data_IF_913442652691
#
_entry.id   IF_913442652691
#
_cell.length_a   1.000
_cell.length_b   1.000
_cell.length_c   1.000
_cell.angle_alpha   90.00
_cell.angle_beta   90.00
_cell.angle_gamma   90.00
#
_symmetry.space_group_name_H-M   'P 1'
#
loop_
_entity.id
_entity.type
_entity.pdbx_description
1 polymer ?
#
# COMPACT_ATOMS: atom_id res chain seq x y z
N UNK A 1 0.22 -35.50 -7.28
CA UNK A 1 1.03 -34.66 -8.14
C UNK A 1 2.53 -34.75 -7.45
N UNK A 2 3.28 -34.68 -8.23
CA UNK A 2 4.85 -34.68 -8.68
C UNK A 2 5.63 -33.53 -9.41
N UNK A 3 6.35 -32.89 -8.86
CA UNK A 3 6.73 -31.67 -9.85
C UNK A 3 8.27 -31.00 -9.01
N UNK A 4 9.21 -30.72 -9.57
CA UNK A 4 10.05 -30.19 -9.17
C UNK A 4 10.56 -29.03 -9.72
N UNK A 5 10.88 -27.70 -8.65
CA UNK A 5 10.91 -26.57 -8.55
C UNK A 5 12.17 -25.44 -8.33
N UNK A 6 12.67 -24.84 -8.89
CA UNK A 6 14.16 -23.82 -8.08
C UNK A 6 13.21 -23.33 -6.97
N UNK A 7 13.96 -23.55 -6.17
CA UNK A 7 13.95 -23.17 -4.42
C UNK A 7 13.37 -21.80 -4.73
N UNK A 8 14.39 -20.69 -5.00
CA UNK A 8 14.41 -19.22 -4.68
C UNK A 8 13.12 -18.81 -5.48
N UNK A 9 13.04 -19.46 -7.00
CA UNK A 9 11.63 -19.00 -7.70
C UNK A 9 10.00 -19.58 -7.15
N UNK A 10 10.34 -20.66 -6.31
CA UNK A 10 9.30 -21.17 -5.40
C UNK A 10 9.30 -20.40 -4.17
N UNK A 11 10.39 -20.17 -3.58
CA UNK A 11 10.15 -19.35 -2.20
C UNK A 11 9.57 -18.09 -2.08
N UNK A 12 10.06 -17.47 -3.40
CA UNK A 12 9.41 -15.50 -3.95
C UNK A 12 8.06 -16.05 -4.21
N UNK A 13 7.08 -16.94 -4.65
CA UNK A 13 6.00 -16.86 -5.01
C UNK A 13 5.25 -17.70 -4.07
N UNK A 14 6.08 -18.51 -2.70
CA UNK A 14 5.00 -18.83 -1.79
C UNK A 14 4.98 -17.93 -0.83
N UNK A 15 6.02 -16.73 -0.43
CA UNK A 15 5.91 -15.52 0.15
C UNK A 15 5.02 -14.96 0.14
N UNK A 16 4.52 -14.79 -1.32
CA UNK A 16 3.97 -13.82 -2.03
C UNK A 16 1.98 -14.17 -1.36
N UNK A 17 1.96 -15.50 -1.84
CA UNK A 17 0.55 -16.33 -1.62
C UNK A 17 0.60 -16.88 0.03
N UNK A 18 1.56 -16.70 0.80
CA UNK A 18 1.39 -16.91 2.49
C UNK A 18 1.45 -15.42 3.22
N UNK A 19 1.50 -14.28 2.32
CA UNK A 19 1.25 -13.03 3.18
C UNK A 19 -0.10 -12.65 3.15
N UNK A 20 -0.86 -13.69 2.68
CA UNK A 20 -2.40 -13.24 3.19
C UNK A 20 -2.89 -14.32 4.25
N UNK A 21 -2.50 -15.45 4.11
CA UNK A 21 -2.91 -16.64 4.80
C UNK A 21 -2.76 -15.88 6.79
N UNK A 22 -3.42 -16.40 7.53
CA UNK A 22 -3.94 -15.39 8.89
C UNK A 22 -3.46 -16.32 9.56
N UNK A 23 -2.54 -15.99 10.12
CA UNK A 23 -2.22 -16.56 11.70
C UNK A 23 -2.54 -17.73 12.58
N UNK A 24 -3.62 -17.26 12.60
CA UNK A 24 -4.85 -17.64 13.34
C UNK A 24 -6.67 -17.86 12.46
N UNK A 25 -6.75 -18.71 12.59
CA UNK A 25 -7.88 -19.00 11.85
C UNK A 25 -8.92 -19.97 12.48
N UNK A 26 -10.33 -19.40 12.60
CA UNK A 26 -11.42 -20.36 12.71
C UNK A 26 -11.38 -21.77 11.74
N UNK A 27 -11.10 -21.36 10.46
CA UNK A 27 -10.94 -22.45 9.75
C UNK A 27 -9.39 -22.49 9.27
N UNK A 28 -8.75 -23.84 10.24
CA UNK A 28 -7.34 -24.37 9.84
C UNK A 28 -6.79 -24.10 8.28
N UNK A 29 -7.44 -24.55 7.31
CA UNK A 29 -7.08 -24.60 6.06
C UNK A 29 -5.94 -22.92 5.33
N UNK A 30 -6.92 -21.97 6.08
CA UNK A 30 -6.53 -20.51 5.35
C UNK A 30 -5.29 -20.32 6.04
N UNK A 31 -5.15 -21.09 6.89
CA UNK A 31 -3.07 -20.76 7.48
C UNK A 31 -2.41 -21.39 6.27
N UNK A 32 -2.83 -21.93 5.51
CA UNK A 32 -2.42 -22.72 4.40
C UNK A 32 -1.94 -21.86 3.16
N UNK A 33 -1.42 -22.54 2.39
CA UNK A 33 -1.36 -22.23 1.02
C UNK A 33 -1.48 -23.52 0.32
N UNK A 34 -2.08 -23.14 -0.78
CA UNK A 34 -2.76 -24.29 -1.84
C UNK A 34 -1.48 -24.09 -2.68
N UNK A 35 -0.73 -25.17 -3.35
CA UNK A 35 -0.45 -25.22 -4.46
C UNK A 35 -1.52 -26.48 -5.30
N UNK A 36 -1.30 -25.68 -6.75
CA UNK A 36 -1.99 -26.83 -7.98
C UNK A 36 -1.22 -26.76 -9.16
N UNK A 37 -1.15 -27.69 -8.88
CA UNK A 37 -0.14 -27.93 -10.57
C UNK A 37 -0.64 -28.82 -11.64
N UNK A 38 -0.82 -28.34 -12.65
CA UNK A 38 -1.64 -28.69 -14.00
C UNK A 38 -0.27 -29.47 -14.82
N UNK A 39 -0.26 -29.85 -16.22
CA UNK A 39 0.56 -30.13 -16.78
C UNK A 39 1.61 -29.30 -17.58
N UNK A 40 0.77 -27.69 -17.33
CA UNK A 40 1.44 -26.49 -18.33
C UNK A 40 2.14 -25.74 -17.00
N UNK A 41 1.71 -25.37 -15.57
CA UNK A 41 2.32 -24.48 -14.64
C UNK A 41 1.56 -24.97 -13.29
N UNK A 42 2.30 -24.24 -12.55
CA UNK A 42 2.29 -24.49 -11.29
C UNK A 42 1.64 -22.88 -10.40
N UNK A 43 0.96 -23.21 -9.55
CA UNK A 43 -0.27 -21.83 -8.65
C UNK A 43 0.05 -22.24 -7.39
N UNK A 44 0.36 -21.58 -7.13
CA UNK A 44 0.30 -20.98 -5.20
C UNK A 44 -0.84 -20.24 -5.31
N UNK A 45 -1.42 -20.67 -3.83
CA UNK A 45 -2.97 -19.77 -3.90
C UNK A 45 -2.97 -19.59 -2.23
N UNK A 46 -2.96 -18.08 -1.68
CA UNK A 46 -3.32 -18.14 -0.22
C UNK A 46 -4.86 -17.35 -0.17
N UNK A 47 -5.70 -17.23 1.31
CA UNK A 47 -6.45 -16.30 0.76
C UNK A 47 -7.01 -16.10 2.66
N UNK A 48 -7.35 -15.34 3.41
CA UNK A 48 -8.13 -15.02 4.30
C UNK A 48 -10.20 -14.60 4.41
N UNK A 49 -10.17 -14.89 3.11
CA UNK A 49 -11.55 -15.00 2.40
C UNK A 49 -11.79 -13.20 2.00
N UNK A 50 -11.10 -12.50 2.51
CA UNK A 50 -10.96 -10.99 1.87
C UNK A 50 -10.67 -10.75 0.61
N UNK A 51 -9.20 -11.15 1.13
CA UNK A 51 -8.17 -10.55 0.32
C UNK A 51 -7.84 -12.24 -0.32
N UNK A 52 -7.47 -12.03 -1.43
CA UNK A 52 -7.15 -13.90 -2.01
C UNK A 52 -5.75 -13.41 -3.07
N UNK A 53 -5.04 -14.24 -3.16
CA UNK A 53 -3.46 -14.02 -3.91
C UNK A 53 -3.36 -15.48 -4.83
N UNK A 54 -2.87 -15.35 -6.23
CA UNK A 54 -2.27 -16.63 -6.78
C UNK A 54 -1.29 -16.36 -7.26
N UNK A 55 0.16 -16.82 -7.19
CA UNK A 55 1.07 -16.27 -8.10
C UNK A 55 1.69 -17.67 -8.68
N UNK A 56 1.80 -17.63 -9.91
CA UNK A 56 2.37 -18.59 -11.37
C UNK A 56 3.73 -18.96 -10.61
N UNK A 57 4.68 -20.15 -10.43
CA UNK A 57 5.64 -20.67 -10.23
C UNK A 57 6.69 -20.77 -11.57
N UNK A 58 7.35 -19.88 -11.56
CA UNK A 58 8.02 -20.38 -12.55
C UNK A 58 9.19 -21.06 -12.75
N UNK A 59 9.54 -21.90 -13.81
CA UNK A 59 11.12 -22.80 -13.86
C UNK A 59 10.30 -24.19 -13.47
N UNK A 60 9.06 -24.55 -13.00
CA UNK A 60 9.09 -25.93 -12.69
C UNK A 60 8.08 -26.81 -13.36
N UNK A 61 9.16 -28.11 -13.41
CA UNK A 61 9.44 -29.37 -14.14
C UNK A 61 7.75 -30.29 -13.58
N UNK A 62 6.77 -30.51 -13.96
CA UNK A 62 5.80 -31.53 -14.13
C UNK A 62 5.65 -32.92 -14.27
N UNK A 63 6.00 -33.30 -13.45
CA UNK A 63 6.03 -35.16 -13.71
C UNK A 63 4.52 -35.71 -13.68
N UNK A 64 3.43 -35.06 -12.57
CA UNK A 64 2.20 -35.58 -12.70
C UNK A 64 1.37 -34.75 -11.95
N UNK A 65 0.35 -34.10 -12.87
CA UNK A 65 -0.61 -33.31 -12.05
C UNK A 65 -1.19 -33.41 -10.55
N UNK A 66 -1.85 -32.60 -10.29
CA UNK A 66 -2.35 -32.38 -8.74
C UNK A 66 -2.57 -31.05 -7.88
N UNK A 67 -3.18 -31.26 -6.73
CA UNK A 67 -2.93 -30.36 -5.76
C UNK A 67 -2.59 -31.03 -4.22
N UNK A 68 -1.66 -30.08 -3.62
CA UNK A 68 -1.65 -30.36 -2.34
C UNK A 68 -1.79 -28.86 -1.43
N UNK A 69 -1.96 -29.37 -0.37
CA UNK A 69 -2.14 -28.16 1.01
C UNK A 69 -0.61 -27.93 1.73
N UNK A 70 0.13 -26.78 1.73
CA UNK A 70 1.40 -26.88 2.29
C UNK A 70 1.23 -26.00 3.67
N UNK A 71 1.87 -26.75 4.69
CA UNK A 71 1.99 -25.81 5.73
C UNK A 71 2.63 -24.85 6.13
N UNK A 72 2.19 -23.09 6.16
CA UNK A 72 2.77 -22.32 5.66
C UNK A 72 3.90 -21.83 6.39
N UNK A 73 4.17 -22.46 7.66
CA UNK A 73 4.77 -22.01 8.73
C UNK A 73 6.75 -22.89 8.61
N UNK A 74 5.96 -24.39 8.29
CA UNK A 74 6.92 -25.26 7.85
C UNK A 74 7.56 -25.40 7.11
N UNK A 75 6.43 -25.19 5.63
CA UNK A 75 6.88 -25.03 4.28
C UNK A 75 7.66 -23.84 4.17
N UNK A 76 7.58 -22.76 4.69
CA UNK A 76 8.48 -21.58 4.58
C UNK A 76 9.70 -21.48 4.97
N UNK A 77 9.89 -22.30 6.24
CA UNK A 77 11.24 -22.88 6.55
C UNK A 77 11.84 -23.30 6.15
N UNK A 78 11.62 -24.26 5.32
CA UNK A 78 12.15 -25.52 4.45
C UNK A 78 12.58 -24.85 3.19
N UNK A 79 11.99 -23.94 2.62
CA UNK A 79 12.55 -23.21 1.61
C UNK A 79 13.27 -21.94 1.87
N UNK A 80 13.32 -21.40 3.40
CA UNK A 80 14.59 -20.66 3.94
C UNK A 80 15.85 -20.85 4.34
N UNK A 81 15.36 -22.23 4.70
CA UNK A 81 17.01 -23.15 5.32
C UNK A 81 17.44 -24.12 4.73
N UNK A 82 16.74 -24.35 3.45
CA UNK A 82 17.40 -24.92 2.24
C UNK A 82 18.53 -24.29 1.40
N UNK A 83 19.58 -25.18 1.64
CA UNK A 83 20.57 -24.72 0.54
C UNK A 83 20.64 -25.90 -0.80
N UNK A 84 19.55 -26.00 -1.14
CA UNK A 84 19.50 -26.96 -2.34
C UNK A 84 19.17 -25.98 -3.74
N UNK A 85 19.60 -26.10 -5.09
CA UNK A 85 19.18 -25.10 -5.51
C UNK A 85 17.81 -25.48 -6.72
N UNK A 86 17.28 -27.00 -6.44
CA UNK A 86 16.18 -27.58 -6.81
C UNK A 86 15.37 -28.39 -5.95
N UNK A 87 14.17 -28.32 -5.69
CA UNK A 87 13.05 -29.21 -4.62
C UNK A 87 12.24 -30.21 -5.04
N UNK A 88 12.00 -31.20 -5.23
CA UNK A 88 11.47 -31.93 -5.40
C UNK A 88 10.07 -32.06 -4.35
N UNK A 89 8.80 -31.91 -5.29
CA UNK A 89 7.33 -31.67 -4.13
C UNK A 89 6.61 -32.82 -4.90
N UNK A 90 6.04 -34.14 -3.87
CA UNK A 90 5.35 -35.24 -4.01
C UNK A 90 4.34 -35.00 -2.85
N UNK A 91 2.89 -35.28 -3.35
CA UNK A 91 1.87 -35.17 -2.15
C UNK A 91 1.54 -37.02 -2.81
N UNK A 92 1.20 -37.24 -1.30
CA UNK A 92 1.09 -38.89 -1.06
C UNK A 92 -0.26 -38.87 0.03
N UNK A 93 -1.24 -39.45 -0.07
CA UNK A 93 -2.26 -39.22 0.74
C UNK A 93 -2.20 -38.85 1.89
N UNK A 94 -2.68 -37.35 2.21
CA UNK A 94 -2.56 -36.30 2.98
C UNK A 94 -1.11 -35.76 3.45
N UNK A 95 -0.56 -35.78 2.82
CA UNK A 95 1.26 -35.92 3.20
C UNK A 95 1.70 -35.17 1.92
N UNK A 96 2.91 -33.82 1.96
CA UNK A 96 3.75 -33.44 1.48
C UNK A 96 4.96 -33.91 1.22
N UNK A 97 5.75 -34.50 0.65
CA UNK A 97 6.96 -35.04 0.71
C UNK A 97 8.20 -34.15 -0.30
N UNK A 98 8.90 -32.88 0.35
CA UNK A 98 10.03 -32.54 -0.07
C UNK A 98 11.35 -32.68 -0.02
N UNK A 99 11.85 -33.24 -1.07
CA UNK A 99 13.30 -33.34 -1.25
C UNK A 99 14.08 -32.69 -1.88
N UNK A 100 15.55 -32.58 -1.41
CA UNK A 100 16.41 -31.82 -2.03
C UNK A 100 17.61 -32.92 -2.00
N UNK A 101 18.88 -32.62 -2.45
CA UNK A 101 19.89 -33.47 -2.67
C UNK A 101 19.97 -34.13 -1.50
N UNK A 102 19.93 -34.04 0.09
CA UNK A 102 20.30 -34.58 0.81
C UNK A 102 19.61 -34.25 2.07
N UNK A 103 18.40 -33.80 1.45
CA UNK A 103 17.26 -33.63 2.39
C UNK A 103 15.82 -34.17 2.21
N UNK A 104 15.28 -34.62 3.05
CA UNK A 104 13.48 -34.49 3.05
C UNK A 104 13.18 -34.93 4.37
N UNK A 105 11.66 -33.54 4.04
CA UNK A 105 10.81 -33.60 4.79
C UNK A 105 9.58 -34.60 4.15
N UNK A 106 8.65 -34.68 5.31
CA UNK A 106 7.49 -34.66 5.20
C UNK A 106 6.67 -34.04 6.14
N UNK A 107 5.22 -33.35 5.23
CA UNK A 107 4.60 -32.78 6.19
C UNK A 107 3.25 -33.18 6.36
N UNK A 108 1.88 -33.24 7.28
CA UNK A 108 1.05 -32.86 7.38
C UNK A 108 0.15 -31.95 5.75
N UNK A 109 -0.95 -32.46 5.07
CA UNK A 109 -1.47 -31.69 3.78
C UNK A 109 -2.80 -31.79 4.51
N UNK A 110 -3.23 -31.50 5.12
CA UNK A 110 -5.30 -31.17 4.26
C UNK A 110 -5.68 -31.23 3.25
N UNK A 111 -6.59 -31.48 3.01
CA UNK A 111 -7.34 -31.86 1.50
C UNK A 111 -7.51 -30.36 0.67
N UNK A 112 -7.13 -30.33 -0.34
CA UNK A 112 -7.09 -29.92 -1.36
C UNK A 112 -7.92 -28.99 -2.04
N UNK A 113 -9.38 -30.32 -1.73
CA UNK A 113 -10.46 -29.90 -2.09
C UNK A 113 -11.72 -28.55 -1.39
N UNK A 114 -11.01 -29.12 -0.34
CA UNK A 114 -11.41 -28.09 0.62
C UNK A 114 -11.20 -26.26 1.15
N UNK A 115 -10.16 -26.28 0.11
CA UNK A 115 -9.34 -25.10 0.00
C UNK A 115 -10.49 -24.05 -0.74
N UNK A 116 -9.84 -22.86 -0.30
CA UNK A 116 -11.36 -21.89 -0.93
C UNK A 116 -10.78 -21.26 -2.32
N UNK A 117 -11.51 -21.29 -3.19
CA UNK A 117 -11.37 -20.53 -4.82
C UNK A 117 -10.67 -19.55 -4.53
N UNK A 118 -9.16 -19.37 -4.89
CA UNK A 118 -9.32 -17.83 -5.48
C UNK A 118 -9.12 -17.22 -6.45
N UNK A 119 -10.17 -16.06 -7.22
CA UNK A 119 -10.61 -15.81 -8.62
C UNK A 119 -9.04 -15.54 -8.94
N UNK A 120 -9.01 -15.99 -10.84
CA UNK A 120 -7.76 -15.49 -11.63
C UNK A 120 -8.33 -14.30 -12.41
N UNK A 121 -7.28 -13.95 -13.01
CA UNK A 121 -7.69 -12.87 -13.78
C UNK A 121 -8.28 -13.06 -14.91
N UNK A 122 -9.24 -12.88 -15.71
CA UNK A 122 -9.86 -13.63 -16.63
C UNK A 122 -10.45 -12.14 -17.28
N UNK A 123 -10.59 -10.96 -16.64
CA UNK A 123 -10.84 -9.92 -17.29
C UNK A 123 -10.38 -9.49 -18.57
N UNK A 124 -11.60 -8.68 -19.27
CA UNK A 124 -11.13 -8.66 -20.76
C UNK A 124 -11.19 -7.06 -20.78
N UNK A 125 -12.38 -5.90 -19.82
CA UNK A 125 -11.95 -5.06 -19.10
C UNK A 125 -11.25 -4.57 -17.88
N UNK A 126 -10.37 -3.73 -18.40
CA UNK A 126 -9.31 -3.17 -16.90
C UNK A 126 -8.78 -1.74 -17.38
N UNK A 127 -8.30 -1.15 -15.90
CA UNK A 127 -7.42 -0.40 -16.44
C UNK A 127 -6.18 -0.60 -16.32
N UNK A 128 -5.26 -0.05 -17.46
CA UNK A 128 -3.60 -0.10 -17.44
C UNK A 128 -2.96 0.42 -16.82
N UNK A 129 -2.03 0.47 -16.39
CA UNK A 129 -1.10 1.80 -15.89
C UNK A 129 0.85 0.95 -15.28
N UNK A 130 1.21 2.13 -15.36
CA UNK A 130 2.86 1.69 -14.86
C UNK A 130 2.44 0.65 -13.23
N UNK A 131 3.89 0.09 -13.12
CA UNK A 131 3.42 -0.75 -11.43
C UNK A 131 4.46 0.29 -10.76
N UNK A 132 5.47 1.21 -11.22
CA UNK A 132 5.73 2.28 -10.30
C UNK A 132 4.82 3.26 -10.31
N UNK A 133 3.98 3.53 -11.07
CA UNK A 133 3.11 4.65 -10.37
C UNK A 133 1.92 4.06 -9.39
N UNK A 134 1.53 3.12 -10.03
CA UNK A 134 0.85 2.35 -8.63
C UNK A 134 1.39 1.79 -7.18
N UNK A 135 2.85 1.62 -7.33
CA UNK A 135 3.19 1.94 -6.34
C UNK A 135 3.66 3.23 -5.52
N UNK A 136 3.80 4.27 -6.36
CA UNK A 136 3.48 5.32 -5.64
C UNK A 136 2.44 6.11 -4.86
N UNK A 137 0.86 5.89 -6.29
CA UNK A 137 -0.36 5.64 -5.47
C UNK A 137 -0.13 5.18 -4.12
N UNK A 138 0.13 4.05 -3.72
CA UNK A 138 -0.32 2.90 -2.43
C UNK A 138 0.74 3.89 -1.17
N UNK A 139 2.52 3.90 -1.51
CA UNK A 139 2.63 4.87 -0.79
C UNK A 139 2.76 6.21 -0.23
N UNK A 140 1.71 6.82 -1.26
CA UNK A 140 1.36 8.31 -1.15
C UNK A 140 0.34 8.53 -0.52
N UNK A 141 -0.69 7.58 -0.21
CA UNK A 141 -2.31 7.56 -0.03
C UNK A 141 -2.66 6.70 1.46
N UNK A 142 -1.76 5.34 1.67
CA UNK A 142 -2.23 4.33 2.60
C UNK A 142 -1.75 5.08 4.08
N UNK A 143 -0.99 5.94 4.19
CA UNK A 143 -0.62 6.22 5.53
C UNK A 143 -1.87 7.35 5.93
N UNK A 144 -2.75 7.75 5.02
CA UNK A 144 -3.63 8.71 5.63
C UNK A 144 -4.86 8.16 5.63
N UNK A 145 -5.32 6.66 5.72
CA UNK A 145 -6.09 6.12 6.07
C UNK A 145 -6.19 5.79 7.42
N UNK A 146 -7.89 5.84 7.91
CA UNK A 146 -8.13 5.86 9.24
C UNK A 146 -8.85 4.35 9.42
N UNK A 147 -8.56 3.18 9.88
CA UNK A 147 -9.36 1.94 10.16
C UNK A 147 -10.42 2.07 11.18
N UNK A 148 -10.04 2.92 11.94
CA UNK A 148 -11.07 2.91 13.06
C UNK A 148 -12.27 3.77 12.54
N UNK A 149 -12.16 4.34 11.75
CA UNK A 149 -13.96 5.11 11.86
C UNK A 149 -14.95 4.46 11.62
N UNK A 150 -15.88 4.86 12.35
CA UNK A 150 -16.86 4.11 12.36
C UNK A 150 -18.14 4.78 11.03
N UNK A 151 -17.87 5.90 11.33
CA UNK A 151 -18.81 6.88 10.25
C UNK A 151 -18.41 6.91 9.04
N UNK A 152 -17.65 6.47 8.45
CA UNK A 152 -17.17 6.79 6.78
C UNK A 152 -16.15 5.81 6.45
N UNK A 153 -16.33 4.81 4.97
CA UNK A 153 -14.93 4.16 4.50
C UNK A 153 -13.71 4.48 4.60
N UNK A 154 -13.13 5.16 5.73
CA UNK A 154 -11.97 5.59 5.64
C UNK A 154 -10.83 4.45 5.91
N UNK A 155 -11.08 3.49 6.09
CA UNK A 155 -10.22 1.89 6.43
C UNK A 155 -9.85 1.85 5.06
N UNK A 156 -9.84 2.60 4.04
CA UNK A 156 -9.46 2.14 2.38
C UNK A 156 -9.08 3.47 1.65
N UNK A 157 -8.30 3.35 0.90
CA UNK A 157 -7.90 4.00 -0.33
C UNK A 157 -9.08 4.59 -1.26
N UNK A 158 -9.55 5.71 -1.75
CA UNK A 158 -10.62 5.37 -2.21
C UNK A 158 -9.92 5.69 -4.30
N UNK A 159 -10.23 4.71 -5.11
CA UNK A 159 -9.63 4.65 -6.44
C UNK A 159 -11.05 5.50 -7.50
N UNK A 160 -10.75 6.55 -7.99
CA UNK A 160 -11.70 6.78 -9.23
C UNK A 160 -10.99 6.73 -10.88
N UNK A 161 -11.56 5.76 -11.24
CA UNK A 161 -11.07 5.55 -12.79
C UNK A 161 -11.73 6.09 -13.85
N UNK A 162 -10.83 7.15 -15.00
CA UNK A 162 -11.42 7.97 -16.08
C UNK A 162 -10.62 6.94 -16.98
N UNK A 163 -11.03 7.39 -18.35
CA UNK A 163 -10.75 7.02 -19.61
C UNK A 163 -9.21 6.72 -19.26
N UNK A 164 -8.71 8.35 -19.42
CA UNK A 164 -7.16 7.92 -19.07
C UNK A 164 -6.28 8.61 -18.14
N UNK A 165 -6.60 8.41 -16.58
CA UNK A 165 -6.34 8.27 -15.22
C UNK A 165 -7.02 7.84 -14.57
N UNK A 166 -6.41 7.93 -13.29
CA UNK A 166 -6.71 7.30 -12.26
C UNK A 166 -6.05 8.35 -11.04
N UNK A 167 -7.57 8.25 -9.99
CA UNK A 167 -7.27 9.60 -8.64
C UNK A 167 -7.25 8.61 -7.82
N UNK A 168 -6.38 8.69 -6.57
CA UNK A 168 -6.18 7.60 -5.35
C UNK A 168 -6.37 8.95 -4.07
N UNK A 169 -7.66 8.95 -3.50
CA UNK A 169 -7.65 9.31 -2.31
C UNK A 169 -7.62 8.92 -0.81
N UNK A 170 -6.79 9.32 -0.05
CA UNK A 170 -7.17 9.01 1.49
C UNK A 170 -7.31 9.75 2.39
N UNK A 171 -8.15 9.91 3.54
CA UNK A 171 -8.50 10.38 4.81
C UNK A 171 -8.58 10.31 6.07
N UNK A 172 -8.12 10.48 7.16
CA UNK A 172 -8.52 10.12 8.03
C UNK A 172 -9.49 11.88 9.17
N UNK A 173 -9.96 12.78 8.10
CA UNK A 173 -10.43 13.37 8.15
C UNK A 173 -10.00 14.81 9.00
N UNK A 174 -8.66 14.65 9.21
CA UNK A 174 -7.48 15.66 9.83
C UNK A 174 -6.60 16.45 8.54
N UNK A 175 -6.40 15.06 7.73
CA UNK A 175 -5.56 15.20 6.61
C UNK A 175 -6.41 14.03 5.51
N UNK A 176 -5.91 15.19 4.32
CA UNK A 176 -6.18 14.25 3.13
C UNK A 176 -5.11 14.23 2.08
N UNK A 177 -4.81 12.92 1.59
CA UNK A 177 -3.66 12.52 0.55
C UNK A 177 -4.94 12.16 -0.90
N UNK A 178 -3.92 12.84 -2.15
CA UNK A 178 -4.80 12.72 -3.16
C UNK A 178 -3.51 12.75 -4.45
N UNK A 179 -3.51 11.04 -4.91
CA UNK A 179 -2.10 10.96 -5.70
C UNK A 179 -3.02 10.72 -7.37
N UNK A 180 -2.75 11.46 -8.25
CA UNK A 180 -3.16 11.73 -9.35
C UNK A 180 -2.59 11.18 -10.26
N UNK A 181 -2.57 10.14 -11.94
CA UNK A 181 -1.55 10.41 -12.86
C UNK A 181 -2.11 9.05 -13.86
N UNK A 182 -1.59 8.87 -14.94
CA UNK A 182 -2.00 8.19 -15.51
C UNK A 182 -2.47 6.69 -15.71
N UNK A 183 -3.52 6.41 -15.98
CA UNK A 183 -4.01 5.12 -16.30
C UNK A 183 -4.63 4.67 -17.35
N UNK A 184 -4.88 3.62 -18.09
CA UNK A 184 -5.77 3.79 -19.89
C UNK A 184 -6.98 2.65 -19.53
N UNK A 185 -8.22 2.98 -19.57
CA UNK A 185 -8.80 2.48 -19.98
C UNK A 185 -8.95 0.95 -21.04
N UNK A 186 -8.97 -0.30 -20.80
CA UNK A 186 -8.95 -0.91 -21.90
C UNK A 186 -10.32 -1.99 -22.02
N UNK A 187 -10.84 -2.07 -23.32
CA UNK A 187 -12.23 -2.67 -23.51
C UNK A 187 -12.93 -2.06 -22.88
N UNK A 188 -13.25 -0.60 -22.76
CA UNK A 188 -13.86 0.14 -22.37
C UNK A 188 -14.47 0.35 -20.96
N UNK A 189 -13.37 -0.24 -19.97
CA UNK A 189 -13.40 -0.17 -18.31
C UNK A 189 -14.50 0.93 -17.97
N UNK A 190 -15.15 0.91 -16.62
CA UNK A 190 -16.00 1.85 -16.06
C UNK A 190 -15.66 0.86 -14.73
N UNK A 191 -15.51 1.82 -13.71
CA UNK A 191 -15.98 1.63 -12.31
C UNK A 191 -16.61 1.12 -12.18
N UNK A 192 -17.28 0.03 -10.96
CA UNK A 192 -18.87 -0.27 -10.96
C UNK A 192 -19.37 1.39 -10.68
N UNK A 193 -20.80 0.53 -10.24
CA UNK A 193 -21.82 1.88 -9.41
C UNK A 193 -21.45 2.23 -8.45
N UNK A 194 -20.85 1.35 -7.57
CA UNK A 194 -20.10 1.67 -6.13
C UNK A 194 -19.06 2.05 -6.24
N UNK A 195 -18.51 2.92 -4.86
CA UNK A 195 -17.39 3.65 -4.89
C UNK A 195 -16.21 2.42 -4.77
N UNK A 196 -14.97 2.47 -5.48
CA UNK A 196 -14.24 1.34 -5.69
C UNK A 196 -13.00 2.27 -4.42
N UNK A 197 -12.94 1.62 -2.98
CA UNK A 197 -12.26 1.49 -1.59
C UNK A 197 -11.50 0.74 -1.41
N UNK A 198 -10.46 0.69 -1.79
CA UNK A 198 -9.09 -0.58 -1.37
C UNK A 198 -8.63 -0.52 0.37
N UNK A 199 -9.41 -1.20 0.67
CA UNK A 199 -8.95 -1.83 2.02
C UNK A 199 -7.59 -1.15 2.28
N UNK A 200 -6.71 -0.59 3.11
CA UNK A 200 -5.52 -0.22 3.68
C UNK A 200 -4.61 -1.37 3.68
N UNK A 201 -5.21 -2.25 4.07
CA UNK A 201 -4.41 -4.02 4.02
C UNK A 201 -3.63 -4.44 2.48
N UNK A 202 -4.74 -4.33 1.92
CA UNK A 202 -4.81 -5.54 0.67
C UNK A 202 -3.57 -3.52 -0.28
N UNK A 203 -4.01 -1.96 0.19
CA UNK A 203 -3.35 -1.36 -0.33
C UNK A 203 -1.33 -1.99 -0.63
N UNK A 204 -1.03 -1.91 1.09
CA UNK A 204 0.09 -2.65 1.85
C UNK A 204 0.46 -4.17 1.09
N UNK A 205 -0.63 -5.00 0.62
CA UNK A 205 0.32 -6.14 0.05
C UNK A 205 0.26 -6.00 -1.63
N UNK A 206 -0.50 -5.02 -2.18
CA UNK A 206 0.27 -4.39 -3.67
C UNK A 206 1.27 -3.87 -3.67
N UNK A 207 1.52 -2.74 -2.62
CA UNK A 207 3.32 -2.63 -3.09
C UNK A 207 4.30 -3.39 -2.66
N UNK A 208 3.93 -4.71 -1.87
CA UNK A 208 4.79 -5.82 -1.76
C UNK A 208 5.11 -6.59 -2.93
N UNK A 209 3.86 -6.87 -3.57
CA UNK A 209 3.51 -7.69 -4.57
C UNK A 209 3.74 -7.44 -5.92
N UNK A 210 4.19 -5.81 -6.30
CA UNK A 210 4.18 -4.67 -7.01
C UNK A 210 6.07 -5.25 -7.08
N UNK A 211 6.60 -5.82 -8.55
CA UNK A 211 8.18 -5.92 -8.60
C UNK A 211 8.64 -4.32 -9.10
N UNK A 212 9.78 -3.94 -8.99
CA UNK A 212 9.85 -2.78 -9.21
C UNK A 212 10.61 -2.89 -10.82
N UNK A 213 10.22 -3.44 -11.12
CA UNK A 213 10.40 -3.96 -13.21
C UNK A 213 9.19 -2.97 -13.79
N UNK A 214 9.44 -2.72 -15.00
CA UNK A 214 9.19 -1.23 -15.90
C UNK A 214 7.46 -1.82 -16.16
N UNK A 215 7.04 -3.17 -15.85
CA UNK A 215 6.00 -3.69 -16.37
C UNK A 215 4.84 -2.66 -15.84
N UNK A 216 3.60 -3.36 -16.94
CA UNK A 216 2.54 -2.23 -16.48
C UNK A 216 1.67 -3.58 -15.74
N UNK A 217 0.94 -3.04 -14.68
CA UNK A 217 -0.47 -3.72 -13.59
C UNK A 217 -1.42 -3.42 -14.79
N UNK A 218 -2.76 -4.50 -14.41
CA UNK A 218 -4.02 -4.20 -14.49
C UNK A 218 -4.99 -4.79 -13.66
N UNK A 219 -5.72 -3.21 -13.37
CA UNK A 219 -6.17 -3.31 -12.87
C UNK A 219 -8.31 -3.46 -12.80
N UNK A 220 -9.00 -4.45 -12.62
CA UNK A 220 -10.42 -4.68 -13.18
C UNK A 220 -11.22 -3.93 -11.61
N UNK A 221 -11.60 -3.41 -11.76
CA UNK A 221 -12.96 -2.89 -10.39
C UNK A 221 -14.00 -2.91 -11.17
N UNK A 222 -14.71 -3.85 -10.05
CA UNK A 222 -16.27 -4.49 -9.97
C UNK A 222 -17.07 -3.56 -8.72
N UNK A 223 -18.19 -4.21 -8.97
CA UNK A 223 -19.39 -3.99 -7.59
C UNK A 223 -18.35 -3.59 -6.19
N UNK A 224 -17.95 -4.65 -5.70
CA UNK A 224 -18.05 -5.42 -5.01
C UNK A 224 -16.49 -5.39 -4.61
N UNK A 225 -15.60 -5.76 -5.65
CA UNK A 225 -14.12 -6.32 -5.23
C UNK A 225 -13.61 -5.40 -6.83
N UNK A 226 -12.49 -5.91 -6.22
CA UNK A 226 -11.26 -5.71 -7.19
C UNK A 226 -10.46 -6.77 -8.05
N UNK A 227 -9.45 -7.29 -9.06
CA UNK A 227 -8.66 -7.75 -9.28
C UNK A 227 -7.79 -6.82 -9.74
N UNK A 228 -6.86 -7.40 -9.35
CA UNK A 228 -5.08 -6.78 -9.85
C UNK A 228 -4.11 -7.68 -10.28
N UNK A 229 -3.91 -7.77 -11.29
CA UNK A 229 -2.78 -8.71 -12.07
C UNK A 229 -1.27 -7.95 -12.49
N UNK A 230 -0.10 -8.54 -12.16
CA UNK A 230 1.37 -7.95 -11.86
C UNK A 230 1.86 -8.74 -12.51
N UNK A 231 2.63 -9.12 -13.60
CA UNK A 231 2.81 -9.69 -13.90
C UNK A 231 2.67 -11.18 -14.16
N UNK A 232 3.40 -12.51 -12.90
CA UNK A 232 2.65 -13.60 -12.43
C UNK A 232 1.64 -13.49 -11.74
N UNK A 233 1.29 -12.48 -11.31
CA UNK A 233 0.79 -12.72 -9.61
C UNK A 233 -1.24 -11.93 -9.98
N UNK A 234 -1.76 -12.53 -9.16
CA UNK A 234 -3.08 -12.28 -9.61
C UNK A 234 -3.53 -11.46 -7.78
N UNK A 235 -4.09 -10.41 -7.48
CA UNK A 235 -4.42 -10.13 -6.11
C UNK A 235 -6.06 -9.75 -6.19
N UNK A 236 -6.86 -10.43 -5.45
CA UNK A 236 -8.70 -10.29 -5.46
C UNK A 236 -8.56 -9.52 -4.06
N UNK A 237 -9.45 -8.81 -4.12
CA UNK A 237 -9.88 -8.36 -2.48
C UNK A 237 -10.77 -7.47 -2.59
N UNK A 238 -12.14 -7.82 -1.57
CA UNK A 238 -12.98 -7.13 -1.56
C UNK A 238 -13.01 -5.58 -1.38
N UNK A 239 -13.67 -4.36 -1.61
CA UNK A 239 -13.60 -3.45 -1.33
C UNK A 239 -14.56 -3.06 0.21
N UNK A 240 -13.89 -1.84 0.65
CA UNK A 240 -14.82 -1.56 2.02
C UNK A 240 -15.53 -1.04 1.66
N UNK A 241 -17.46 -1.45 2.43
CA UNK A 241 -18.45 -0.61 1.93
C UNK A 241 -18.63 0.48 2.76
N UNK A 242 -19.49 1.06 2.27
CA UNK A 242 -20.07 2.48 3.06
C UNK A 242 -19.93 3.77 2.13
N UNK A 243 -20.11 4.76 2.73
CA UNK A 243 -19.63 6.16 2.32
C UNK A 243 -18.52 7.01 2.43
N UNK A 244 -17.69 7.09 1.41
CA UNK A 244 -16.45 8.62 1.12
C UNK A 244 -16.91 9.52 1.50
N UNK A 245 -16.31 10.87 2.23
CA UNK A 245 -16.71 11.99 2.27
C UNK A 245 -16.34 12.34 0.78
N UNK A 246 -17.25 13.38 0.55
CA UNK A 246 -17.09 14.41 -0.95
C UNK A 246 -15.53 15.19 -0.67
N UNK A 247 -14.74 14.58 -0.85
CA UNK A 247 -13.45 14.90 -0.76
C UNK A 247 -12.99 16.35 -1.61
N UNK A 248 -13.84 16.36 -2.83
CA UNK A 248 -13.35 17.60 -3.41
C UNK A 248 -13.87 19.20 -2.67
N UNK A 249 -14.97 18.68 -1.73
CA UNK A 249 -15.64 19.96 -1.08
C UNK A 249 -14.40 20.14 0.16
N UNK A 250 -13.83 19.88 0.33
CA UNK A 250 -12.45 19.80 1.49
C UNK A 250 -11.12 20.41 1.04
N UNK A 251 -11.35 20.14 -0.60
CA UNK A 251 -9.95 20.92 -0.94
C UNK A 251 -10.45 22.39 -0.49
N UNK A 252 -9.27 23.16 -0.29
CA UNK A 252 -9.22 24.93 -0.18
C UNK A 252 -9.01 25.51 -1.02
N UNK A 253 -9.92 26.22 -1.45
CA UNK A 253 -9.52 27.31 -2.30
C UNK A 253 -8.35 28.27 -2.55
N UNK A 254 -7.75 27.83 -3.48
CA UNK A 254 -6.48 28.64 -3.52
C UNK A 254 -6.17 29.80 -3.64
N UNK A 255 -7.44 30.71 -4.44
CA UNK A 255 -7.36 32.03 -4.00
C UNK A 255 -6.73 32.88 -3.10
N UNK A 256 -5.65 33.61 -3.01
CA UNK A 256 -5.05 34.32 -2.00
C UNK A 256 -4.07 33.27 -0.80
N UNK A 257 -3.91 32.24 -1.26
CA UNK A 257 -3.04 31.88 -0.79
C UNK A 257 -1.22 32.23 -1.47
N UNK A 258 -0.83 32.30 0.07
CA UNK A 258 0.85 32.36 -0.16
C UNK A 258 1.40 31.12 -0.87
N UNK A 259 2.35 30.59 -1.49
CA UNK A 259 2.92 29.54 -1.85
C UNK A 259 4.67 30.00 -1.44
N UNK A 260 4.90 28.96 -1.45
CA UNK A 260 6.56 28.65 -0.64
C UNK A 260 6.74 27.46 -0.98
N UNK A 261 7.49 27.73 -2.25
CA UNK A 261 8.70 26.31 -2.20
C UNK A 261 9.52 25.56 -1.50
N UNK A 262 9.88 24.45 -0.90
CA UNK A 262 10.40 23.95 -0.04
C UNK A 262 11.35 22.48 -0.51
N UNK A 263 12.74 22.48 0.18
CA UNK A 263 13.29 20.99 -0.36
C UNK A 263 12.96 20.37 0.68
N UNK A 264 12.65 18.78 0.07
CA UNK A 264 11.93 17.43 1.31
C UNK A 264 13.11 17.74 2.35
N UNK A 265 14.51 17.16 1.91
CA UNK A 265 15.15 16.78 2.96
C UNK A 265 15.29 17.50 4.37
N UNK A 266 15.97 18.91 3.67
CA UNK A 266 16.14 19.99 4.58
C UNK A 266 14.79 19.86 5.71
N UNK A 267 14.17 20.72 5.03
CA UNK A 267 12.29 20.67 6.10
C UNK A 267 12.17 19.44 7.27
N UNK A 268 12.30 18.17 6.17
CA UNK A 268 12.24 16.71 7.15
C UNK A 268 12.78 16.88 8.09
N UNK A 269 14.13 17.11 7.67
CA UNK A 269 14.75 17.08 9.31
C UNK A 269 14.64 18.47 10.39
N UNK A 270 14.34 19.50 10.01
CA UNK A 270 13.91 20.71 10.61
C UNK A 270 12.31 20.18 11.72
N UNK A 271 11.54 19.51 10.87
CA UNK A 271 10.03 19.15 11.28
C UNK A 271 10.34 17.96 12.52
N UNK A 272 11.24 17.22 12.10
CA UNK A 272 12.10 16.06 12.68
C UNK A 272 12.32 16.78 14.32
N UNK A 273 13.55 17.69 14.26
CA UNK A 273 13.81 18.20 15.28
C UNK A 273 12.82 19.03 15.96
N UNK A 274 12.15 19.69 15.70
CA UNK A 274 10.84 20.60 16.47
C UNK A 274 9.81 19.88 16.84
N UNK A 275 9.74 18.31 16.55
CA UNK A 275 8.80 17.21 16.95
C UNK A 275 9.32 16.49 18.44
N UNK A 276 10.52 16.97 18.45
CA UNK A 276 11.19 16.07 19.89
C UNK A 276 10.37 16.28 21.10
N UNK A 277 10.06 17.47 21.40
CA UNK A 277 9.58 17.85 22.53
C UNK A 277 7.44 17.78 22.37
N UNK A 278 7.43 17.32 21.46
CA UNK A 278 6.00 17.35 21.39
C UNK A 278 4.89 16.25 22.24
N UNK A 279 4.01 16.34 22.79
CA UNK A 279 3.54 14.86 23.08
C UNK A 279 2.29 14.57 22.73
N UNK A 280 1.16 13.76 23.03
CA UNK A 280 0.14 13.52 22.72
C UNK A 280 -0.32 14.51 22.62
N UNK A 281 -0.48 15.24 24.49
CA UNK A 281 -1.48 16.03 24.81
C UNK A 281 -1.35 17.22 24.25
N UNK A 282 0.31 17.78 23.68
CA UNK A 282 0.43 19.14 23.11
C UNK A 282 1.43 18.54 21.45
N UNK A 283 0.60 18.25 20.85
CA UNK A 283 1.23 17.72 19.14
C UNK A 283 1.59 18.95 18.22
N UNK A 284 0.71 20.00 18.54
CA UNK A 284 1.17 21.34 17.91
C UNK A 284 2.35 22.07 17.71
N UNK A 285 3.26 21.91 17.01
CA UNK A 285 4.10 22.77 15.90
C UNK A 285 3.76 24.14 15.48
N UNK A 286 4.47 25.20 15.77
CA UNK A 286 4.43 26.42 14.61
C UNK A 286 5.12 26.89 13.69
N UNK A 287 4.63 27.13 12.90
CA UNK A 287 5.77 26.88 11.86
C UNK A 287 5.21 28.88 11.24
N UNK A 288 6.06 29.52 11.22
CA UNK A 288 6.23 30.61 11.09
C UNK A 288 7.19 30.71 10.03
N UNK A 289 6.25 31.41 8.22
CA UNK A 289 7.42 31.60 7.63
C UNK A 289 7.68 32.77 7.27
N UNK A 290 8.78 34.05 6.93
CA UNK A 290 8.85 35.25 6.26
C UNK A 290 10.45 35.60 6.62
N UNK A 291 10.75 36.39 6.18
CA UNK A 291 12.25 37.01 6.13
C UNK A 291 13.03 36.01 5.47
N UNK A 292 12.99 35.73 4.75
CA UNK A 292 13.97 34.45 3.63
C UNK A 292 13.95 32.83 5.03
N UNK A 293 12.93 33.26 5.73
CA UNK A 293 13.30 31.83 6.47
C UNK A 293 11.66 31.21 7.14
N UNK A 294 11.63 30.07 8.06
CA UNK A 294 10.96 29.68 8.39
C UNK A 294 11.45 29.10 9.86
N UNK A 295 10.64 29.62 11.05
CA UNK A 295 10.74 29.23 12.50
C UNK A 295 9.71 28.00 12.40
N UNK A 296 10.51 27.12 12.92
CA UNK A 296 9.49 25.85 13.73
C UNK A 296 9.55 25.64 15.55
N UNK A 297 8.55 26.35 16.04
CA UNK A 297 8.72 26.25 17.70
C UNK A 297 7.51 24.68 18.16
N UNK A 298 8.31 24.06 18.71
CA UNK A 298 7.33 23.26 19.39
C UNK A 298 7.52 23.60 20.98
N UNK A 299 6.46 23.10 21.77
CA UNK A 299 6.17 23.36 23.28
C UNK A 299 5.87 21.76 23.59
N UNK A 300 6.36 21.53 25.12
CA UNK A 300 6.00 20.49 25.52
C UNK A 300 5.92 20.88 26.66
N UNK A 301 4.59 20.82 27.74
CA UNK A 301 4.57 20.88 29.09
C UNK A 301 5.73 20.40 29.81
N UNK A 302 6.16 19.33 29.58
CA UNK A 302 7.01 18.57 30.69
C UNK A 302 8.83 18.01 30.09
N UNK A 303 8.39 18.50 28.82
CA UNK A 303 9.30 17.85 27.74
C UNK A 303 10.32 19.31 26.85
N UNK A 304 9.89 20.66 27.40
CA UNK A 304 10.68 21.20 27.32
C UNK A 304 10.12 22.28 25.67
N UNK A 305 11.36 23.18 25.52
CA UNK A 305 10.85 23.87 24.31
C UNK A 305 12.08 23.41 23.09
N UNK A 306 11.44 23.64 22.02
CA UNK A 306 12.28 23.63 21.08
C UNK A 306 11.91 25.10 19.76
N UNK A 307 12.97 25.28 19.41
CA UNK A 307 13.01 26.49 18.11
C UNK A 307 13.83 26.32 17.32
N UNK A 308 13.41 25.64 15.98
CA UNK A 308 14.50 25.24 14.64
C UNK A 308 14.33 26.23 13.97
N UNK A 309 15.81 27.31 12.91
CA UNK A 309 15.46 27.77 11.82
C UNK A 309 15.68 26.85 10.83
N UNK A 310 15.08 27.42 9.60
CA UNK A 310 15.62 26.75 8.26
C UNK A 310 15.93 27.95 7.27
N UNK A 311 16.47 28.34 6.70
CA UNK A 311 16.76 29.23 5.39
C UNK A 311 15.48 28.58 4.41
N UNK A 312 14.71 29.83 3.68
CA UNK A 312 14.16 29.70 2.73
C UNK A 312 13.92 30.58 1.38
N UNK A 313 13.57 30.39 -0.04
CA UNK A 313 13.10 31.48 -0.97
C UNK A 313 12.51 32.47 -0.55
N UNK A 314 11.89 32.68 0.28
CA UNK A 314 10.58 33.09 0.92
C UNK A 314 10.87 34.71 1.77
N UNK A 315 10.67 35.94 0.68
CA UNK A 315 10.45 37.43 1.31
C UNK A 315 9.18 37.60 1.56
N UNK A 316 8.09 37.34 1.61
CA UNK A 316 6.57 37.88 1.54
C UNK A 316 6.41 38.02 3.03
N UNK A 317 5.56 38.55 3.25
CA UNK A 317 4.82 39.04 4.63
C UNK A 317 4.55 37.71 5.45
N UNK A 318 4.84 38.08 6.48
CA UNK A 318 4.91 36.85 7.63
C UNK A 318 4.00 35.87 7.76
N UNK A 319 3.61 34.56 7.23
CA UNK A 319 2.56 33.72 7.61
C UNK A 319 2.69 32.58 8.78
N UNK A 320 1.91 32.06 9.32
CA UNK A 320 1.82 31.63 10.69
C UNK A 320 0.88 30.20 10.38
N UNK A 321 0.96 29.20 10.91
CA UNK A 321 0.15 28.10 11.14
C UNK A 321 0.47 26.76 12.36
N UNK A 322 -0.34 26.55 13.19
CA UNK A 322 0.36 25.27 13.65
C UNK A 322 -0.46 24.26 12.99
N UNK A 323 0.17 23.22 13.06
CA UNK A 323 0.14 22.10 12.38
C UNK A 323 0.38 20.95 13.72
N UNK A 324 0.25 19.37 13.58
CA UNK A 324 0.39 18.23 13.90
C UNK A 324 2.20 17.90 12.97
N UNK A 325 3.31 18.04 13.41
CA UNK A 325 4.48 17.64 12.63
C UNK A 325 4.44 16.09 11.90
N UNK A 326 3.57 15.15 12.77
CA UNK A 326 3.95 13.74 12.75
C UNK A 326 2.42 13.64 11.20
N UNK A 327 1.87 14.14 11.04
CA UNK A 327 0.96 14.69 9.43
C UNK A 327 2.04 15.37 8.18
N UNK A 328 2.84 15.74 8.63
CA UNK A 328 4.16 16.70 7.52
C UNK A 328 4.81 15.40 7.22
N UNK A 329 5.41 14.95 8.70
CA UNK A 329 6.88 13.96 8.76
C UNK A 329 6.00 12.58 7.88
N UNK A 330 5.04 11.89 7.83
CA UNK A 330 4.26 11.33 6.81
C UNK A 330 4.52 10.96 5.12
N UNK A 331 4.24 12.93 5.08
CA UNK A 331 4.36 13.33 3.52
C UNK A 331 5.47 13.12 3.14
N UNK A 332 6.51 14.25 3.89
CA UNK A 332 7.35 14.25 3.74
C UNK A 332 8.32 12.73 3.32
N UNK A 333 8.08 11.69 4.25
CA UNK A 333 8.79 10.48 4.01
C UNK A 333 8.67 9.48 2.64
N UNK A 334 7.56 9.79 2.31
CA UNK A 334 7.24 9.63 0.85
C UNK A 334 7.82 10.00 -0.23
N UNK A 335 8.58 11.36 -0.12
CA UNK A 335 9.23 11.95 -1.46
C UNK A 335 10.74 11.48 -1.42
N UNK A 336 11.21 11.83 -2.25
CA UNK A 336 12.79 11.71 -2.20
C UNK A 336 13.10 13.18 -1.46
N UNK A 337 14.36 13.35 -0.95
CA UNK A 337 15.09 13.81 -0.15
C UNK A 337 15.23 15.28 -0.85
N UNK A 338 16.04 14.84 -2.31
CA UNK A 338 16.30 16.23 -3.32
C UNK A 338 14.92 16.67 -3.75
N UNK A 339 13.60 16.24 -3.51
CA UNK A 339 12.41 16.71 -4.11
C UNK A 339 12.09 18.60 -3.79
N UNK A 340 11.64 18.94 -4.21
CA UNK A 340 10.81 20.22 -4.25
C UNK A 340 9.65 19.79 -3.53
N UNK A 341 8.48 20.12 -3.42
CA UNK A 341 7.27 20.93 -3.11
C UNK A 341 6.75 22.39 -2.85
N UNK A 342 5.47 22.64 -2.73
CA UNK A 342 5.03 23.64 -2.88
C UNK A 342 4.34 23.60 -1.55
N UNK A 343 4.28 24.59 -0.20
CA UNK A 343 3.36 24.63 0.38
C UNK A 343 2.66 25.43 0.13
N UNK A 344 1.57 25.83 0.46
CA UNK A 344 0.61 26.94 0.27
C UNK A 344 -0.05 27.20 1.25
N UNK A 345 -0.46 28.49 2.09
CA UNK A 345 -0.63 29.21 3.18
C UNK A 345 -1.52 30.00 2.96
N UNK A 346 -2.90 30.24 3.46
CA UNK A 346 -3.36 31.10 3.63
C UNK A 346 -3.44 32.18 4.94
N UNK A 347 -3.79 31.51 6.27
CA UNK A 347 -3.97 32.10 7.56
C UNK A 347 -3.53 30.94 8.61
N UNK A 348 -3.61 30.99 9.97
CA UNK A 348 -3.54 30.22 10.81
C UNK A 348 -4.73 29.42 11.01
N UNK A 349 -5.92 29.45 10.06
CA UNK A 349 -7.21 28.62 10.81
C UNK A 349 -7.90 27.86 9.15
N UNK A 350 -6.90 27.85 8.16
CA UNK A 350 -7.11 27.25 7.01
C UNK A 350 -6.32 26.22 6.56
N UNK A 351 -6.86 25.56 6.05
CA UNK A 351 -5.77 23.96 5.86
C UNK A 351 -4.59 24.51 5.32
N UNK A 352 -3.73 24.13 5.19
CA UNK A 352 -2.41 23.86 4.62
C UNK A 352 -2.49 23.27 3.57
N UNK A 353 -1.89 23.42 2.23
CA UNK A 353 -1.92 22.16 1.18
C UNK A 353 -0.61 22.45 0.34
N UNK A 354 -0.02 20.69 0.31
CA UNK A 354 1.57 20.91 -0.11
C UNK A 354 1.01 19.92 -1.23
N UNK A 355 1.47 20.17 -2.28
CA UNK A 355 1.95 19.86 -3.91
C UNK A 355 2.78 19.47 -4.08
N UNK A 356 3.41 18.35 -5.00
CA UNK A 356 4.63 18.55 -6.13
C UNK A 356 4.08 18.56 -7.63
N UNK A 357 5.01 18.38 -8.64
CA UNK A 357 4.91 18.13 -10.02
C UNK A 357 4.19 17.32 -10.24
N UNK A 358 4.18 15.82 -9.66
CA UNK A 358 3.58 14.81 -10.62
C UNK A 358 2.21 14.23 -9.78
N UNK A 359 1.58 15.50 -9.56
CA UNK A 359 -0.22 15.21 -9.07
C UNK A 359 -0.24 14.85 -7.89
N UNK A 360 0.74 14.70 -7.05
CA UNK A 360 0.82 14.89 -5.55
C UNK A 360 0.33 15.82 -4.85
N UNK A 361 -0.82 15.70 -4.50
CA UNK A 361 -1.16 16.96 -3.09
C UNK A 361 -1.95 16.57 -1.44
N UNK A 362 -1.66 17.11 -0.82
CA UNK A 362 -1.73 16.90 0.34
C UNK A 362 -2.30 18.05 1.58
N UNK A 363 -3.45 17.87 2.03
CA UNK A 363 -4.04 18.69 2.95
C UNK A 363 -3.90 18.60 4.29
N UNK A 364 -3.65 19.67 5.12
CA UNK A 364 -3.34 19.12 6.53
C UNK A 364 -4.87 20.14 7.20
N UNK A 365 -5.15 19.58 7.79
CA UNK A 365 -6.05 20.76 8.60
C UNK A 365 -5.14 21.32 10.04
N UNK A 366 -4.99 22.81 10.09
CA UNK A 366 -4.51 23.02 11.47
C UNK A 366 -4.72 22.63 12.73
N UNK A 367 -4.20 22.36 13.60
CA UNK A 367 -4.53 22.77 15.31
C UNK A 367 -4.95 24.10 15.69
N UNK A 368 -5.97 24.06 16.64
CA UNK A 368 -6.62 25.26 17.31
C UNK A 368 -5.41 26.20 17.92
N UNK A 369 -4.79 26.77 18.10
CA UNK A 369 -3.96 27.56 19.05
C UNK A 369 -4.72 27.59 20.68
N UNK A 370 -4.31 26.91 21.52
CA UNK A 370 -4.56 27.26 22.81
C UNK A 370 -4.22 28.72 23.01
#
# INVERSE_FOLDING_TARGET
MKATCERDKLLHAFQMAASVAPARSPKPILQNVKLEVTSEKAILMGTDLEVGVRVEVPGITVEAPGSVVLPRDRFGKILSESSDETLSLESDGGKVIVRGQRSQFQLPSENPDEFPSVLAFEEQKFHEMPARFFREVVRRTVYATDNESSRYALGGVLIELAANSLTAVATDGRRLARQEGPATSVGGHVSGDTMTIIPTKTMQLLDRALSDNEENIQLAARDNDILVRSGRATIYSRLVEGRYPKWRDVFPRRDGMVKIEMTVGPFYAAVRQAMIVTSEERRGVDFTFGGGKIILTGHGAELGESQVELPIAYDGADVGITLDPRYLSDFLKVLGPEKTFTIELRNAESAAICTTDDGYAYVIMPLARE
#
